data_IF_534616007083
#
_entry.id   IF_534616007083
#
_cell.length_a   1.000
_cell.length_b   1.000
_cell.length_c   1.000
_cell.angle_alpha   90.00
_cell.angle_beta   90.00
_cell.angle_gamma   90.00
#
_symmetry.space_group_name_H-M   'P 1'
#
loop_
_entity.id
_entity.type
_entity.pdbx_description
1 polymer ?
#
# COMPACT_ATOMS: atom_id res chain seq x y z
N UNK A 1 -9.00 9.57 -5.35
CA UNK A 1 -8.13 8.40 -5.07
C UNK A 1 -7.09 8.53 -6.10
N UNK A 2 -5.37 8.14 -5.38
CA UNK A 2 -4.51 7.84 -6.18
C UNK A 2 -4.15 6.79 -6.61
N UNK A 3 -3.59 6.12 -7.62
CA UNK A 3 -3.02 5.11 -8.27
C UNK A 3 -2.61 4.63 -7.48
N UNK A 4 -2.44 3.66 -6.71
CA UNK A 4 -1.19 2.85 -6.00
C UNK A 4 -1.11 1.38 -6.29
N UNK A 5 0.03 1.05 -6.65
CA UNK A 5 0.15 -0.93 -6.73
C UNK A 5 1.29 -0.98 -6.03
N UNK A 6 1.53 -2.50 -5.70
CA UNK A 6 2.54 -2.87 -4.49
C UNK A 6 3.65 -3.47 -5.55
N UNK A 7 4.34 -3.14 -6.33
CA UNK A 7 5.20 -4.02 -7.51
C UNK A 7 5.79 -4.65 -6.41
N UNK A 8 6.30 -5.85 -6.84
CA UNK A 8 7.29 -6.71 -6.35
C UNK A 8 8.07 -7.20 -7.93
N UNK A 9 9.18 -6.49 -7.82
CA UNK A 9 9.79 -7.04 -9.09
C UNK A 9 11.21 -8.37 -8.89
N UNK A 10 11.87 -8.45 -9.61
CA UNK A 10 12.67 -9.75 -9.15
C UNK A 10 14.22 -8.87 -8.08
N UNK A 11 15.27 -9.70 -8.89
CA UNK A 11 16.29 -9.15 -7.98
C UNK A 11 16.59 -9.90 -6.53
N UNK A 12 15.85 -10.56 -6.21
CA UNK A 12 15.78 -11.51 -5.24
C UNK A 12 15.58 -13.01 -5.23
N UNK A 13 16.56 -13.74 -4.13
CA UNK A 13 16.34 -15.18 -4.09
C UNK A 13 16.28 -15.35 -2.66
N UNK A 14 15.54 -16.77 -2.93
CA UNK A 14 15.26 -17.14 -1.11
C UNK A 14 13.69 -16.55 -0.74
N UNK A 15 13.24 -17.49 0.07
CA UNK A 15 11.77 -17.25 0.31
C UNK A 15 11.59 -16.16 1.42
N UNK A 16 10.71 -15.13 0.87
CA UNK A 16 10.26 -13.61 1.96
C UNK A 16 9.95 -14.02 3.35
N UNK A 17 10.55 -12.88 3.92
CA UNK A 17 10.89 -13.36 5.10
C UNK A 17 11.41 -14.57 6.06
N UNK A 18 12.38 -15.27 5.09
CA UNK A 18 13.01 -16.07 5.64
C UNK A 18 14.80 -15.59 5.89
N UNK A 19 15.89 -16.17 6.91
CA UNK A 19 16.86 -16.41 6.57
C UNK A 19 17.70 -16.26 5.80
N UNK A 20 17.41 -16.71 4.45
CA UNK A 20 17.98 -17.32 3.31
C UNK A 20 17.66 -15.83 2.13
N UNK A 21 16.48 -15.09 2.65
CA UNK A 21 16.38 -14.01 1.15
C UNK A 21 17.72 -13.20 1.50
N UNK A 22 18.03 -13.29 0.27
CA UNK A 22 19.02 -12.42 -0.49
C UNK A 22 18.66 -11.52 -1.48
N UNK A 23 19.29 -10.49 -1.30
CA UNK A 23 19.40 -9.61 -2.91
C UNK A 23 20.66 -9.78 -3.52
N UNK A 24 20.12 -10.11 -4.91
CA UNK A 24 21.50 -10.19 -6.02
C UNK A 24 21.75 -9.20 -6.40
N UNK A 25 20.35 -8.17 -6.88
CA UNK A 25 20.47 -7.56 -8.09
C UNK A 25 19.73 -5.46 -7.28
N UNK A 26 20.33 -5.03 -7.00
CA UNK A 26 19.23 -3.79 -6.54
C UNK A 26 18.93 -3.16 -7.36
N UNK A 27 19.65 -2.73 -8.17
CA UNK A 27 18.73 -1.92 -9.73
C UNK A 27 17.26 -2.79 -9.93
N UNK A 28 16.90 -3.96 -9.95
CA UNK A 28 16.03 -4.91 -9.88
C UNK A 28 14.77 -4.63 -8.54
N UNK A 29 15.65 -4.63 -7.45
CA UNK A 29 14.67 -5.08 -6.44
C UNK A 29 14.02 -4.02 -5.86
N UNK A 30 14.72 -2.62 -6.32
CA UNK A 30 14.36 -1.29 -5.61
C UNK A 30 14.27 -0.35 -6.82
N UNK A 31 14.93 0.24 -7.99
CA UNK A 31 14.56 1.18 -8.76
C UNK A 31 13.60 0.65 -9.41
N UNK A 32 13.58 -0.40 -10.11
CA UNK A 32 12.23 -0.68 -11.00
C UNK A 32 11.18 -0.99 -10.60
N UNK A 33 10.73 -1.36 -9.28
CA UNK A 33 9.67 -1.06 -8.48
C UNK A 33 9.28 0.64 -8.57
N UNK A 34 10.04 1.18 -8.58
CA UNK A 34 10.14 2.89 -8.00
C UNK A 34 9.75 3.99 -9.60
N UNK A 35 10.25 2.76 -10.29
CA UNK A 35 9.49 3.34 -11.72
C UNK A 35 8.85 3.07 -12.38
N UNK A 36 7.80 1.68 -11.81
CA UNK A 36 6.48 1.50 -12.02
C UNK A 36 5.67 1.94 -10.92
N UNK A 37 5.87 2.30 -9.96
CA UNK A 37 5.37 3.36 -9.11
C UNK A 37 4.91 5.01 -9.69
N UNK A 38 6.17 5.63 -10.25
CA UNK A 38 6.56 6.79 -10.62
C UNK A 38 5.31 6.38 -11.83
N UNK A 39 5.60 5.84 -12.64
CA UNK A 39 4.54 5.47 -14.02
C UNK A 39 3.48 5.76 -13.96
N UNK A 40 2.51 4.66 -12.52
CA UNK A 40 1.22 5.19 -12.77
C UNK A 40 0.52 6.59 -11.99
N UNK A 41 1.45 7.32 -11.93
CA UNK A 41 1.32 8.77 -11.79
C UNK A 41 1.52 10.08 -12.78
N UNK A 42 2.23 9.32 -13.53
CA UNK A 42 2.64 9.88 -14.86
C UNK A 42 1.85 10.28 -15.62
N UNK A 43 1.01 8.91 -15.82
CA UNK A 43 -0.26 8.70 -16.95
C UNK A 43 -1.94 9.09 -16.17
N UNK A 44 -2.27 9.93 -15.63
CA UNK A 44 -3.73 10.70 -15.41
C UNK A 44 -4.30 9.43 -16.42
N UNK A 45 -5.42 8.83 -16.20
CA UNK A 45 -6.70 9.00 -17.78
C UNK A 45 -6.50 10.09 -18.06
N UNK A 46 -7.00 10.10 -19.03
CA UNK A 46 -7.44 11.46 -20.29
C UNK A 46 -8.98 11.87 -19.42
N UNK A 47 -9.99 11.16 -18.03
CA UNK A 47 -10.76 11.64 -17.80
C UNK A 47 -10.55 12.20 -16.18
N UNK A 48 -9.45 12.77 -15.93
CA UNK A 48 -8.91 13.29 -15.15
C UNK A 48 -9.31 13.46 -13.56
N UNK A 49 -9.50 13.02 -12.85
CA UNK A 49 -10.24 13.74 -11.41
C UNK A 49 -11.48 14.09 -11.49
N UNK A 50 -12.19 13.57 -12.36
CA UNK A 50 -13.91 13.47 -12.46
C UNK A 50 -14.53 12.50 -11.51
N UNK A 51 -14.22 11.41 -11.50
CA UNK A 51 -14.54 10.06 -10.85
C UNK A 51 -13.47 10.21 -9.40
N UNK A 52 -12.73 10.39 -9.43
CA UNK A 52 -11.98 10.72 -7.85
C UNK A 52 -13.17 11.37 -6.82
N UNK A 53 -13.81 13.05 -7.78
CA UNK A 53 -14.81 13.62 -6.79
C UNK A 53 -16.16 12.39 -6.67
N UNK A 54 -16.31 11.09 -7.27
CA UNK A 54 -17.67 10.72 -7.09
C UNK A 54 -17.40 9.62 -5.78
N UNK A 55 -16.38 9.32 -5.67
CA UNK A 55 -15.76 8.36 -4.89
C UNK A 55 -16.37 8.80 -3.38
N UNK A 56 -16.08 9.96 -3.04
CA UNK A 56 -16.65 10.37 -1.37
C UNK A 56 -18.10 9.98 -1.36
N UNK A 57 -19.00 10.44 -2.29
CA UNK A 57 -20.30 10.42 -2.39
C UNK A 57 -20.85 9.43 -2.51
N UNK A 58 -20.51 8.45 -2.58
CA UNK A 58 -20.90 6.64 -2.48
C UNK A 58 -19.91 5.65 -1.42
N UNK A 59 -19.32 6.36 -0.61
CA UNK A 59 -18.74 5.62 0.39
C UNK A 59 -19.07 5.59 1.59
N UNK A 60 -20.15 4.86 1.68
CA UNK A 60 -20.68 4.54 2.98
C UNK A 60 -19.74 4.63 4.36
N UNK A 61 -18.53 5.38 4.77
CA UNK A 61 -17.67 4.86 5.63
C UNK A 61 -18.44 4.69 7.01
N UNK A 62 -18.48 3.24 7.39
CA UNK A 62 -18.57 3.00 8.73
C UNK A 62 -17.77 3.43 9.77
N UNK A 63 -17.00 4.36 9.64
CA UNK A 63 -16.45 5.27 10.72
C UNK A 63 -16.01 6.46 9.89
N UNK A 64 -15.86 7.57 10.96
CA UNK A 64 -15.88 8.95 10.91
C UNK A 64 -14.30 8.53 11.21
N UNK A 65 -13.20 9.70 10.34
CA UNK A 65 -12.16 9.58 11.12
C UNK A 65 -12.11 9.64 12.41
N UNK A 66 -12.61 10.56 13.17
CA UNK A 66 -12.05 10.31 14.66
C UNK A 66 -12.60 8.52 15.41
N UNK A 67 -13.50 8.00 14.89
CA UNK A 67 -13.84 6.85 15.40
C UNK A 67 -12.62 5.88 14.89
N UNK A 68 -12.02 6.01 13.30
CA UNK A 68 -11.22 4.85 12.87
C UNK A 68 -10.29 5.07 13.74
N UNK A 69 -9.47 6.54 13.50
CA UNK A 69 -8.29 6.40 14.53
C UNK A 69 -8.56 6.32 16.09
N UNK A 70 -9.23 6.28 16.74
CA UNK A 70 -9.94 5.58 17.95
C UNK A 70 -9.55 4.43 17.99
N UNK A 71 -9.63 3.19 17.25
CA UNK A 71 -10.16 2.09 17.26
C UNK A 71 -8.68 2.05 16.70
N UNK A 72 -8.16 2.30 16.16
CA UNK A 72 -6.25 2.19 15.92
C UNK A 72 -5.50 2.47 16.96
N UNK A 73 -5.86 3.54 17.78
CA UNK A 73 -5.29 3.73 19.21
C UNK A 73 -5.61 2.52 20.08
N UNK A 74 -6.57 2.39 20.12
CA UNK A 74 -6.92 1.43 21.14
C UNK A 74 -6.55 -0.22 21.03
N UNK A 75 -6.12 -0.53 19.23
CA UNK A 75 -5.78 -2.10 19.19
C UNK A 75 -4.24 -1.67 19.58
N UNK A 76 -3.89 -0.28 19.39
CA UNK A 76 -1.95 -0.42 19.30
C UNK A 76 -2.05 -0.51 20.93
N UNK A 77 -3.14 0.33 22.16
CA UNK A 77 -2.75 -0.02 23.34
C UNK A 77 -2.81 -1.59 24.05
N UNK A 78 -4.14 -2.21 22.99
CA UNK A 78 -4.37 -3.34 23.61
C UNK A 78 -3.29 -4.55 23.70
N UNK A 79 -2.09 -4.63 23.42
CA UNK A 79 -1.04 -5.42 23.46
C UNK A 79 -1.27 -6.80 22.43
N UNK A 80 -0.32 -7.71 21.90
CA UNK A 80 -0.66 -8.65 20.95
C UNK A 80 -1.56 -9.45 22.08
N UNK A 81 -2.50 -10.11 21.55
CA UNK A 81 -3.68 -11.23 22.28
C UNK A 81 -3.08 -12.43 22.02
N UNK A 82 -2.25 -12.91 23.20
CA UNK A 82 -2.14 -14.30 22.95
C UNK A 82 -3.17 -15.04 22.94
N UNK A 83 -3.38 -15.65 21.15
CA UNK A 83 -4.26 -16.86 21.42
C UNK A 83 -4.25 -17.61 22.11
N UNK A 84 -4.88 -18.15 22.96
CA UNK A 84 -4.99 -19.87 23.91
C UNK A 84 -5.05 -20.63 22.60
#
# INVERSE_FOLDING_TARGET
MMPAIHPVAGGFCGSARTQDFVIYDEEIVYIVPAKMMAATVSDPPADGAGAAQEVPAQLEASYSIPQHLKLWRDLAAQGPQTAQ
#
